data_IF_171498498722
#
_entry.id   IF_171498498722
#
_cell.length_a   1.000
_cell.length_b   1.000
_cell.length_c   1.000
_cell.angle_alpha   90.00
_cell.angle_beta   90.00
_cell.angle_gamma   90.00
#
_symmetry.space_group_name_H-M   'P 1'
#
loop_
_entity.id
_entity.type
_entity.pdbx_description
1 polymer ?
#
# COMPACT_ATOMS: atom_id res chain seq x y z
N UNK A 1 -8.11 2.00 4.50
CA UNK A 1 -7.86 1.36 5.92
C UNK A 1 -8.49 0.53 6.92
N UNK A 2 -9.95 0.57 6.41
CA UNK A 2 -10.21 -0.06 7.41
C UNK A 2 -10.34 -1.50 6.73
N UNK A 3 -10.26 -1.52 5.43
CA UNK A 3 -9.87 -2.52 4.34
C UNK A 3 -9.07 -3.64 4.86
N UNK A 4 -7.56 -2.95 4.27
CA UNK A 4 -6.30 -3.53 5.03
C UNK A 4 -6.50 -3.64 6.88
N UNK A 5 -7.18 -3.29 8.05
CA UNK A 5 -6.83 -3.25 9.39
C UNK A 5 -7.84 -4.96 9.50
N UNK A 6 -8.67 -5.11 8.40
CA UNK A 6 -9.37 -6.41 8.59
C UNK A 6 -8.57 -7.21 8.14
N UNK A 7 -7.72 -7.22 7.31
CA UNK A 7 -6.72 -8.32 6.59
C UNK A 7 -5.76 -8.39 7.32
N UNK A 8 -5.20 -7.59 7.77
CA UNK A 8 -3.88 -7.62 8.52
C UNK A 8 -4.16 -8.04 10.00
N UNK A 9 -5.34 -7.94 10.49
CA UNK A 9 -5.79 -8.20 11.84
C UNK A 9 -5.04 -9.27 12.83
N UNK A 10 -3.98 -9.18 13.21
CA UNK A 10 -3.12 -10.31 14.28
C UNK A 10 -1.96 -10.44 13.62
N UNK A 11 -1.39 -9.72 12.86
CA UNK A 11 -0.24 -9.86 12.42
C UNK A 11 0.35 -9.05 13.27
N UNK A 12 2.10 -9.10 13.60
CA UNK A 12 2.83 -8.52 14.33
C UNK A 12 3.74 -7.26 13.73
N UNK A 13 4.21 -7.65 13.02
CA UNK A 13 5.22 -6.31 12.08
C UNK A 13 4.50 -5.50 11.17
N UNK A 14 3.54 -4.94 10.88
CA UNK A 14 3.02 -3.91 9.82
C UNK A 14 4.12 -3.25 8.90
N UNK A 15 4.20 -2.62 7.81
CA UNK A 15 4.71 -2.04 7.09
C UNK A 15 3.65 -0.73 6.35
N UNK A 16 3.35 0.29 6.79
CA UNK A 16 3.22 0.97 5.75
C UNK A 16 3.94 1.73 4.52
N UNK A 17 3.86 1.88 3.39
CA UNK A 17 4.74 1.81 2.49
C UNK A 17 3.85 3.49 2.11
N UNK A 18 4.44 4.92 1.97
CA UNK A 18 3.88 6.26 1.47
C UNK A 18 3.05 6.37 2.86
N UNK A 19 3.26 6.50 4.40
CA UNK A 19 2.02 6.96 5.37
C UNK A 19 1.40 8.20 5.24
N UNK A 20 2.50 9.12 4.75
CA UNK A 20 2.30 10.91 4.55
C UNK A 20 1.94 11.10 6.09
N UNK A 21 1.29 11.56 6.86
CA UNK A 21 1.06 12.03 8.07
C UNK A 21 0.79 11.33 8.75
N UNK A 22 0.56 9.93 8.63
CA UNK A 22 0.31 8.59 9.67
C UNK A 22 -1.44 8.71 10.04
N UNK A 23 -2.03 9.45 9.46
CA UNK A 23 -3.87 9.53 10.31
C UNK A 23 -4.52 8.12 9.75
N UNK A 24 -4.39 7.85 8.67
CA UNK A 24 -4.77 6.71 7.75
C UNK A 24 -4.75 5.04 8.75
N UNK A 25 -3.32 5.34 8.89
CA UNK A 25 -2.40 4.27 9.57
C UNK A 25 -2.95 3.69 10.89
N UNK A 26 -3.59 4.91 11.44
CA UNK A 26 -4.26 4.79 13.52
C UNK A 26 -5.31 3.41 13.25
N UNK A 27 -5.89 3.35 12.28
CA UNK A 27 -7.00 2.61 12.34
C UNK A 27 -6.76 1.13 11.36
N UNK A 28 -5.31 0.97 10.92
CA UNK A 28 -4.24 -0.74 10.98
C UNK A 28 -3.76 -0.98 12.40
N UNK A 29 -2.90 0.02 12.93
CA UNK A 29 -2.17 -0.01 14.38
C UNK A 29 -3.38 -0.40 15.65
N UNK A 30 -4.64 -0.21 15.46
CA UNK A 30 -5.38 -0.69 16.25
C UNK A 30 -5.94 -2.28 16.48
N UNK A 31 -4.95 -2.94 15.02
CA UNK A 31 -5.52 -4.33 14.67
C UNK A 31 -4.53 -5.14 14.60
N UNK A 32 -2.91 -4.76 14.59
CA UNK A 32 -1.54 -5.07 14.74
C UNK A 32 -0.90 -5.00 15.78
N UNK A 33 0.64 -5.88 15.97
CA UNK A 33 1.15 -5.15 17.20
C UNK A 33 2.10 -4.34 17.24
N UNK A 34 2.33 -4.13 15.85
CA UNK A 34 3.45 -2.87 15.37
C UNK A 34 3.31 -2.55 14.14
N UNK A 35 3.30 -0.95 13.83
CA UNK A 35 3.15 -1.02 12.79
C UNK A 35 4.27 0.35 12.39
N UNK A 36 5.09 0.10 11.11
CA UNK A 36 6.12 1.01 10.85
C UNK A 36 5.58 1.97 9.91
N UNK A 37 5.59 3.13 9.78
CA UNK A 37 4.98 3.99 8.36
C UNK A 37 6.72 5.16 7.85
N UNK A 38 6.67 4.15 6.71
CA UNK A 38 7.33 5.29 5.83
C UNK A 38 7.03 6.08 4.82
N UNK A 39 7.77 7.13 5.07
CA UNK A 39 7.81 8.18 3.79
C UNK A 39 9.10 8.65 3.54
N UNK A 40 8.60 9.16 2.25
CA UNK A 40 10.20 9.89 1.52
C UNK A 40 10.86 11.17 2.12
N UNK A 41 9.07 11.76 2.25
CA UNK A 41 8.91 13.21 2.81
C UNK A 41 9.26 13.29 4.16
N UNK A 42 10.57 14.26 4.80
CA UNK A 42 10.57 14.22 5.56
C UNK A 42 9.62 14.96 6.71
N UNK A 43 8.88 16.16 6.22
CA UNK A 43 7.50 16.93 6.41
C UNK A 43 6.39 16.10 7.01
N UNK A 44 6.11 15.13 6.15
CA UNK A 44 5.14 13.88 7.03
C UNK A 44 5.41 13.22 8.06
N UNK A 45 6.86 12.59 7.90
CA UNK A 45 7.21 12.18 9.28
C UNK A 45 7.49 12.70 10.06
N UNK A 46 7.93 13.91 10.69
CA UNK A 46 7.67 15.03 11.72
C UNK A 46 6.49 14.91 11.61
N UNK A 47 5.35 15.11 11.22
CA UNK A 47 4.28 15.41 11.33
C UNK A 47 3.35 14.25 12.21
N UNK A 48 3.65 13.12 11.57
CA UNK A 48 3.58 11.63 11.75
C UNK A 48 3.79 11.78 13.63
N UNK A 49 5.22 11.72 13.76
CA UNK A 49 5.99 11.91 14.81
C UNK A 49 5.39 12.26 15.89
N UNK A 50 5.22 13.92 15.69
CA UNK A 50 4.64 14.77 16.65
C UNK A 50 2.88 14.45 16.87
N UNK A 51 2.46 13.75 16.12
CA UNK A 51 0.94 12.96 16.15
C UNK A 51 0.94 11.83 17.72
N UNK A 52 2.10 11.48 17.96
CA UNK A 52 2.40 10.04 18.52
C UNK A 52 1.65 9.69 19.95
N UNK A 53 0.88 9.51 20.88
CA UNK A 53 1.27 9.64 22.22
C UNK A 53 2.01 8.12 22.85
N UNK A 54 2.18 8.50 23.94
CA UNK A 54 3.43 7.41 24.65
C UNK A 54 2.90 5.71 24.45
N UNK A 55 1.44 5.53 24.18
CA UNK A 55 0.85 4.21 24.06
C UNK A 55 1.00 3.76 22.71
N UNK A 56 1.31 4.40 21.95
CA UNK A 56 1.01 4.26 20.24
C UNK A 56 2.18 3.17 19.82
N UNK A 57 1.67 2.08 19.12
CA UNK A 57 2.11 1.32 18.85
C UNK A 57 2.74 1.45 17.30
N UNK A 58 2.54 2.36 16.43
CA UNK A 58 3.36 3.36 15.65
C UNK A 58 4.26 3.70 15.57
N UNK A 59 5.80 3.39 14.96
CA UNK A 59 6.90 4.33 14.85
C UNK A 59 6.80 4.90 13.02
N UNK A 60 7.65 5.71 13.15
CA UNK A 60 7.85 6.71 11.81
C UNK A 60 9.28 6.54 11.51
N UNK A 61 9.50 6.59 10.01
CA UNK A 61 10.65 6.63 9.34
C UNK A 61 10.99 7.13 8.05
N UNK A 62 11.66 8.34 8.09
CA UNK A 62 12.35 8.69 6.62
C UNK A 62 12.84 7.64 5.82
N UNK A 63 12.15 7.39 4.57
CA UNK A 63 13.05 6.09 3.56
C UNK A 63 11.93 6.29 2.45
N UNK A 64 12.89 6.38 1.04
CA UNK A 64 12.56 6.35 -0.39
C UNK A 64 12.52 4.82 -0.26
N UNK A 65 11.21 4.56 -0.65
CA UNK A 65 11.34 2.82 -1.08
C UNK A 65 12.29 2.62 -2.51
N UNK A 66 12.06 3.32 -3.63
CA UNK A 66 12.64 3.79 -4.41
C UNK A 66 14.34 3.64 -4.45
N UNK A 67 14.86 4.18 -3.15
CA UNK A 67 16.58 3.79 -3.24
C UNK A 67 17.11 2.09 -2.93
N UNK A 68 15.72 1.85 -1.49
CA UNK A 68 16.05 0.03 -1.68
C UNK A 68 15.11 -0.40 -0.20
N UNK A 69 15.14 -1.62 -0.25
CA UNK A 69 14.53 -1.95 0.82
C UNK A 69 14.89 -1.81 2.03
N UNK A 70 13.85 -1.60 2.90
CA UNK A 70 14.06 -1.91 4.72
C UNK A 70 15.14 -2.81 4.92
N UNK A 71 15.88 -2.66 6.24
CA UNK A 71 16.70 -3.83 6.62
C UNK A 71 16.15 -4.66 7.48
N UNK A 72 14.57 -3.47 7.99
CA UNK A 72 14.15 -4.86 8.98
C UNK A 72 12.74 -5.71 7.93
N UNK A 73 12.56 -7.04 8.47
CA UNK A 73 11.54 -7.75 7.86
C UNK A 73 10.39 -7.71 8.79
N UNK A 74 8.90 -7.66 7.93
CA UNK A 74 7.66 -7.33 8.29
C UNK A 74 7.00 -8.79 7.90
N UNK A 75 5.74 -8.77 8.41
CA UNK A 75 5.30 -9.79 7.84
C UNK A 75 3.74 -9.53 7.60
N UNK A 76 3.53 -8.46 7.04
CA UNK A 76 2.82 -7.91 6.20
C UNK A 76 3.30 -6.33 5.90
N UNK A 77 2.97 -5.48 4.41
CA UNK A 77 2.96 -4.51 3.89
C UNK A 77 2.00 -4.17 3.41
N UNK A 78 1.66 -2.56 3.66
CA UNK A 78 0.55 -2.30 2.53
C UNK A 78 1.00 -1.19 1.85
N UNK A 79 0.69 -0.58 0.95
CA UNK A 79 0.93 0.80 0.59
C UNK A 79 -0.46 1.18 -0.11
N UNK A 80 -0.81 2.67 0.19
CA UNK A 80 -2.59 3.08 -0.56
C UNK A 80 -1.99 4.32 -1.26
N UNK A 81 -2.64 4.70 -2.30
CA UNK A 81 -2.55 6.17 -3.17
C UNK A 81 -1.10 6.41 -3.15
N UNK A 82 -0.09 5.47 -3.42
CA UNK A 82 1.26 5.91 -4.00
C UNK A 82 1.82 5.09 -5.47
N UNK A 83 1.35 3.53 -5.82
CA UNK A 83 1.54 3.11 -6.97
C UNK A 83 1.26 3.82 -8.22
N UNK A 84 0.04 4.62 -8.24
CA UNK A 84 -0.31 5.62 -9.52
C UNK A 84 0.89 7.02 -9.84
N UNK A 85 1.54 6.97 -8.44
CA UNK A 85 2.51 8.40 -8.35
C UNK A 85 3.99 7.64 -8.99
N UNK A 86 4.11 6.40 -8.64
CA UNK A 86 5.10 5.78 -9.26
C UNK A 86 5.58 5.55 -10.59
N UNK A 87 6.35 6.19 -11.31
CA UNK A 87 6.44 5.79 -13.25
C UNK A 87 6.02 4.25 -13.39
N UNK A 88 5.61 3.98 -14.53
CA UNK A 88 6.40 2.77 -15.12
C UNK A 88 7.34 2.24 -15.14
N UNK A 89 8.87 3.00 -15.28
CA UNK A 89 9.89 2.25 -15.08
C UNK A 89 10.78 2.17 -14.21
N UNK A 90 9.70 2.32 -12.91
CA UNK A 90 10.69 2.36 -11.68
C UNK A 90 9.12 1.41 -10.26
N UNK A 91 8.10 1.04 -11.33
CA UNK A 91 7.33 0.54 -10.46
C UNK A 91 7.74 -1.23 -10.60
N UNK A 92 8.90 -1.52 -11.21
CA UNK A 92 9.39 -3.23 -11.05
C UNK A 92 10.24 -2.66 -9.43
N UNK A 93 11.23 -1.66 -9.72
CA UNK A 93 11.85 -1.46 -8.42
C UNK A 93 11.45 -1.43 -7.02
N UNK A 94 10.12 -0.64 -7.55
CA UNK A 94 9.17 0.00 -6.02
C UNK A 94 8.75 -1.96 -5.08
N UNK A 95 8.30 -2.73 -5.91
CA UNK A 95 7.41 -3.71 -5.59
C UNK A 95 8.93 -4.70 -5.28
N UNK A 96 10.30 -4.76 -6.02
CA UNK A 96 11.20 -5.25 -5.28
C UNK A 96 11.83 -5.40 -4.03
N UNK A 97 11.65 -3.62 -3.96
CA UNK A 97 11.97 -2.90 -2.52
C UNK A 97 10.80 -3.34 -1.44
N UNK A 98 9.58 -2.78 -1.91
CA UNK A 98 8.98 -3.75 -0.66
C UNK A 98 8.97 -5.16 -0.60
N UNK A 99 9.28 -6.19 -1.32
CA UNK A 99 9.28 -7.59 -1.47
C UNK A 99 10.65 -7.75 -0.30
N UNK A 100 11.56 -7.39 -0.94
CA UNK A 100 12.54 -7.24 0.26
C UNK A 100 12.98 -6.67 1.14
N UNK A 101 11.90 -6.09 1.72
CA UNK A 101 11.41 -5.82 3.31
C UNK A 101 10.27 -6.54 4.14
N UNK A 102 9.80 -7.83 3.19
CA UNK A 102 9.04 -8.38 3.66
C UNK A 102 9.19 -10.03 3.98
N UNK A 103 8.90 -10.55 4.85
CA UNK A 103 8.80 -11.94 5.37
C UNK A 103 9.27 -13.11 4.08
N UNK A 104 9.09 -13.97 3.79
CA UNK A 104 9.13 -15.39 2.87
C UNK A 104 7.85 -15.53 2.88
N UNK A 105 7.10 -15.24 3.58
CA UNK A 105 5.59 -15.65 3.31
C UNK A 105 4.48 -14.18 3.57
N UNK A 106 5.24 -13.07 3.97
CA UNK A 106 4.92 -11.94 3.41
C UNK A 106 3.57 -11.60 3.00
N UNK A 107 3.12 -10.72 3.16
CA UNK A 107 1.01 -10.41 2.58
C UNK A 107 1.43 -9.29 2.21
N UNK A 108 1.23 -8.55 1.23
CA UNK A 108 1.25 -7.18 0.57
C UNK A 108 -0.54 -6.52 -0.13
N UNK A 109 -0.66 -5.32 0.60
CA UNK A 109 -1.90 -4.97 0.06
C UNK A 109 -1.70 -3.44 -0.86
N UNK A 110 -2.29 -4.11 -1.84
CA UNK A 110 -1.98 -2.65 -2.95
C UNK A 110 -3.04 -1.85 -3.15
N UNK A 111 -3.01 -0.40 -2.35
CA UNK A 111 -4.57 0.48 -2.92
C UNK A 111 -4.43 1.05 -3.73
N UNK A 112 -5.20 1.51 -5.03
CA UNK A 112 -5.25 2.78 -6.23
C UNK A 112 -6.23 2.88 -6.66
N UNK A 113 -6.67 4.40 -7.09
CA UNK A 113 -7.67 4.52 -7.81
C UNK A 113 -7.60 3.75 -9.18
N UNK A 114 -8.70 3.13 -9.39
CA UNK A 114 -8.73 2.72 -10.92
C UNK A 114 -8.48 3.61 -12.19
N UNK A 115 -8.08 3.26 -13.03
CA UNK A 115 -7.89 3.61 -14.68
C UNK A 115 -8.70 3.91 -14.89
N UNK A 116 -10.34 3.28 -14.49
CA UNK A 116 -11.45 4.06 -15.31
C UNK A 116 -11.90 5.13 -14.64
N UNK A 117 -11.38 5.43 -13.35
CA UNK A 117 -12.04 6.31 -12.27
C UNK A 117 -11.35 7.61 -12.49
N UNK A 118 -10.41 7.80 -13.43
CA UNK A 118 -9.50 8.91 -13.94
C UNK A 118 -10.45 9.68 -14.93
N UNK A 119 -11.49 9.36 -15.57
CA UNK A 119 -12.04 10.19 -16.22
C UNK A 119 -13.01 11.14 -15.40
N UNK A 120 -13.28 10.70 -14.38
CA UNK A 120 -14.20 11.68 -13.36
C UNK A 120 -12.93 12.33 -12.26
N UNK A 121 -11.56 12.13 -12.49
CA UNK A 121 -10.48 12.76 -11.44
C UNK A 121 -10.45 14.35 -11.85
N UNK A 122 -9.55 14.86 -10.60
CA UNK A 122 -9.76 16.48 -10.94
C UNK A 122 -8.33 16.16 -11.50
N UNK A 123 -8.36 17.49 -12.28
CA UNK A 123 -6.91 18.14 -13.11
C UNK A 123 -6.17 17.81 -12.21
N UNK A 124 -5.78 17.89 -10.98
CA UNK A 124 -4.86 17.70 -10.01
C UNK A 124 -4.33 16.35 -10.14
N UNK A 125 -5.24 15.23 -9.56
CA UNK A 125 -5.47 13.91 -9.65
C UNK A 125 -4.58 13.57 -11.28
N UNK A 126 -5.37 13.96 -12.11
CA UNK A 126 -4.93 13.47 -13.63
C UNK A 126 -3.17 13.93 -13.78
N UNK A 127 -2.77 14.99 -13.20
CA UNK A 127 -1.56 15.46 -13.36
C UNK A 127 -0.69 14.57 -12.59
N UNK A 128 -1.14 14.02 -11.25
CA UNK A 128 -0.42 13.17 -10.12
C UNK A 128 -0.47 12.11 -10.73
N UNK A 129 -1.73 11.11 -11.12
CA UNK A 129 -1.90 9.77 -11.61
C UNK A 129 -1.19 9.19 -12.52
N UNK A 130 0.12 8.97 -13.08
CA UNK A 130 0.86 8.75 -13.96
C UNK A 130 0.44 7.37 -14.21
N UNK A 131 0.42 6.33 -13.54
CA UNK A 131 0.18 5.05 -13.74
C UNK A 131 -0.64 3.96 -12.52
N UNK A 132 -2.17 5.19 -13.45
CA UNK A 132 -3.24 4.33 -12.59
C UNK A 132 -3.48 2.94 -13.62
N UNK A 133 -3.54 1.99 -12.79
CA UNK A 133 -4.23 0.32 -14.01
C UNK A 133 -5.66 0.11 -13.70
N UNK A 134 -5.65 -0.52 -14.78
CA UNK A 134 -7.14 -1.49 -14.39
C UNK A 134 -6.98 -2.59 -13.70
N UNK A 135 -8.32 -3.31 -13.41
CA UNK A 135 -8.10 -4.64 -11.92
C UNK A 135 -7.28 -5.48 -12.73
N UNK A 136 -7.95 -5.86 -14.40
CA UNK A 136 -6.93 -6.74 -14.58
C UNK A 136 -5.28 -6.63 -15.02
N UNK A 137 -4.43 -4.92 -15.05
CA UNK A 137 -3.16 -4.55 -15.20
C UNK A 137 -2.73 -5.08 -13.20
N UNK A 138 -3.54 -4.53 -13.03
CA UNK A 138 -3.09 -4.54 -11.73
C UNK A 138 -2.65 -5.99 -10.61
N UNK A 139 -3.95 -6.48 -11.18
CA UNK A 139 -3.48 -7.92 -10.99
C UNK A 139 -2.55 -8.88 -11.54
N UNK A 140 -2.66 -8.72 -13.17
CA UNK A 140 -1.30 -9.04 -14.00
C UNK A 140 0.45 -8.96 -13.27
N UNK A 141 0.29 -7.01 -12.77
CA UNK A 141 1.26 -6.63 -12.24
C UNK A 141 1.92 -7.30 -10.85
N UNK A 142 0.78 -7.33 -10.45
CA UNK A 142 1.09 -8.45 -8.63
C UNK A 142 1.23 -9.98 -9.25
N UNK A 143 0.86 -10.22 -10.18
CA UNK A 143 1.26 -11.73 -9.70
C UNK A 143 3.00 -12.13 -10.64
N UNK A 144 3.68 -11.16 -11.30
CA UNK A 144 4.28 -11.07 -10.99
C UNK A 144 5.80 -11.16 -9.90
N UNK A 145 5.00 -11.01 -8.72
CA UNK A 145 5.61 -11.27 -7.96
C UNK A 145 5.12 -11.73 -6.66
N UNK A 146 3.66 -12.29 -6.87
CA UNK A 146 3.12 -13.18 -5.60
C UNK A 146 2.52 -14.24 -6.63
N UNK A 147 2.23 -15.23 -5.92
CA UNK A 147 1.43 -16.71 -6.54
C UNK A 147 -0.18 -16.26 -6.50
N UNK A 148 -0.29 -15.62 -5.27
CA UNK A 148 -2.19 -15.35 -4.96
C UNK A 148 -2.08 -14.10 -4.61
N UNK A 149 -3.02 -13.87 -5.98
CA UNK A 149 -3.60 -12.34 -6.11
C UNK A 149 -5.05 -12.45 -5.93
N UNK A 150 -5.32 -11.82 -4.81
CA UNK A 150 -6.83 -11.40 -5.31
C UNK A 150 -7.43 -9.93 -5.37
N UNK A 151 -8.05 -9.23 -6.64
CA UNK A 151 -8.32 -8.08 -6.70
C UNK A 151 -9.58 -7.88 -5.75
N UNK A 152 -9.91 -6.87 -5.15
CA UNK A 152 -11.39 -6.26 -4.80
C UNK A 152 -11.59 -5.06 -5.18
N UNK A 153 -12.58 -4.78 -5.57
CA UNK A 153 -13.24 -3.56 -5.99
C UNK A 153 -13.32 -2.10 -5.10
N UNK A 154 -13.31 -1.14 -4.96
CA UNK A 154 -14.36 -0.11 -4.25
C UNK A 154 -15.01 1.26 -4.94
N UNK A 155 -16.77 0.78 -4.37
CA UNK A 155 -17.30 1.41 -4.50
C UNK A 155 -17.83 2.37 -3.25
N UNK A 156 -17.79 3.73 -3.43
CA UNK A 156 -17.90 4.59 -1.82
C UNK A 156 -16.97 3.82 -1.11
N UNK A 157 -18.11 3.15 0.30
CA UNK A 157 -17.62 3.00 1.27
C UNK A 157 -17.36 1.12 1.27
N UNK A 158 -18.16 0.47 0.42
CA UNK A 158 -18.35 -1.00 -0.29
C UNK A 158 -17.16 -1.31 -0.93
N UNK A 159 -16.54 -2.35 -0.22
CA UNK A 159 -15.34 -3.64 -1.05
C UNK A 159 -15.92 -4.34 -1.32
N UNK A 160 -15.82 -5.13 -2.66
CA UNK A 160 -16.95 -6.31 -3.30
C UNK A 160 -16.01 -6.82 -4.46
N UNK A 161 -15.87 -8.34 -4.92
CA UNK A 161 -15.43 -8.61 -5.75
C UNK A 161 -15.98 -8.36 -7.12
N UNK A 162 -16.93 -7.42 -7.00
CA UNK A 162 -17.44 -7.43 -8.42
C UNK A 162 -16.78 -7.00 -9.45
N UNK A 163 -17.68 -6.28 -11.17
CA UNK A 163 -16.91 -6.26 -11.83
C UNK A 163 -16.17 -4.29 -12.19
N UNK A 164 -14.58 -5.02 -12.05
CA UNK A 164 -13.74 -4.15 -12.07
C UNK A 164 -13.65 -2.54 -12.92
N UNK A 165 -14.19 -2.79 -13.85
CA UNK A 165 -14.16 -1.70 -14.72
C UNK A 165 -15.30 -0.50 -14.37
N UNK A 166 -16.02 -0.86 -13.59
CA UNK A 166 -17.00 0.12 -12.17
C UNK A 166 -16.29 0.45 -11.45
N UNK A 167 -15.10 0.33 -10.71
CA UNK A 167 -14.52 0.66 -9.71
C UNK A 167 -14.21 1.73 -9.53
N UNK A 168 -14.48 2.61 -8.16
CA UNK A 168 -13.69 3.85 -8.36
C UNK A 168 -12.26 3.87 -7.58
N UNK A 169 -11.93 2.39 -6.80
CA UNK A 169 -10.42 2.29 -6.11
C UNK A 169 -10.32 0.51 -6.50
N UNK A 170 -9.31 0.06 -6.49
CA UNK A 170 -9.05 -1.33 -6.46
C UNK A 170 -7.73 -1.39 -5.16
N UNK A 171 -7.95 -2.78 -5.07
CA UNK A 171 -7.18 -3.18 -4.12
C UNK A 171 -6.93 -4.27 -3.98
N UNK A 172 -5.65 -4.66 -4.40
CA UNK A 172 -4.71 -6.03 -4.61
C UNK A 172 -4.55 -6.98 -2.82
N UNK A 173 -5.14 -7.56 -2.82
CA UNK A 173 -4.28 -8.58 -1.37
C UNK A 173 -3.32 -9.85 -2.23
N UNK A 174 -2.39 -9.71 -1.89
CA UNK A 174 -1.04 -10.57 -2.44
C UNK A 174 -0.38 -11.69 -0.98
N UNK A 175 -0.46 -12.69 -1.64
CA UNK A 175 0.15 -14.28 -0.46
C UNK A 175 1.01 -14.59 -1.22
N UNK A 176 2.01 -15.00 -0.33
CA UNK A 176 2.72 -16.32 -1.14
C UNK A 176 3.82 -15.80 -2.22
N UNK A 177 4.49 -14.67 -1.74
CA UNK A 177 5.41 -13.98 -2.42
C UNK A 177 6.32 -14.93 -3.31
N UNK A 178 6.61 -14.73 -4.57
CA UNK A 178 7.46 -15.96 -5.64
C UNK A 178 8.53 -15.47 -5.17
N UNK A 179 9.45 -16.31 -5.09
CA UNK A 179 11.25 -16.37 -4.60
C UNK A 179 11.68 -16.16 -5.71
N UNK A 180 12.41 -15.17 -5.67
CA UNK A 180 13.73 -14.30 -6.81
C UNK A 180 14.16 -15.00 -6.93
#
# INVERSE_FOLDING_TARGET
YKFVSKMLDGYANVLEVGCGDGFGGTLVADTVEHLVGMDFDPLFIENATNLRTESDNRSFIVHDILEAPLKNRFDAAYSLDVLEHISKEEESLFMENILGSLDDNGTLIIGMPSLESQDYASIQSKIGHINCKSGDELKTFCKNYFHNVFIFSMNDEVVHTGFTPMAHYLLALCTNPTKG
#
